data_IF_933524583387
#
_entry.id   IF_933524583387
#
_cell.length_a   1.000
_cell.length_b   1.000
_cell.length_c   1.000
_cell.angle_alpha   90.00
_cell.angle_beta   90.00
_cell.angle_gamma   90.00
#
_symmetry.space_group_name_H-M   'P 1'
#
loop_
_entity.id
_entity.type
_entity.pdbx_description
1 polymer ?
#
# COMPACT_ATOMS: atom_id res chain seq x y z
N UNK A 1 -49.98 8.61 6.74
CA UNK A 1 -48.76 8.61 6.36
C UNK A 1 -47.81 9.34 7.65
N UNK A 2 -48.20 10.19 8.27
CA UNK A 2 -47.18 10.91 10.00
C UNK A 2 -47.04 9.97 11.13
N UNK A 3 -47.87 9.03 10.89
CA UNK A 3 -47.52 7.97 12.18
C UNK A 3 -46.80 7.15 11.65
N UNK A 4 -46.46 6.58 10.63
CA UNK A 4 -45.31 5.48 10.22
C UNK A 4 -43.99 6.18 10.29
N UNK A 5 -43.65 7.13 9.44
CA UNK A 5 -42.50 7.74 9.60
C UNK A 5 -41.74 8.60 11.25
N UNK A 6 -42.63 8.46 12.40
CA UNK A 6 -42.75 8.39 13.79
C UNK A 6 -42.26 7.24 14.45
N UNK A 7 -42.72 6.33 14.16
CA UNK A 7 -42.92 5.15 14.31
C UNK A 7 -40.87 4.59 13.67
N UNK A 8 -40.76 4.39 12.59
CA UNK A 8 -39.74 4.24 12.00
C UNK A 8 -38.71 5.05 12.56
N UNK A 9 -38.54 6.52 13.06
CA UNK A 9 -37.47 7.40 13.55
C UNK A 9 -37.45 6.93 15.29
N UNK A 10 -39.13 6.26 15.88
CA UNK A 10 -38.15 6.11 16.94
C UNK A 10 -37.21 4.82 17.08
N UNK A 11 -38.13 3.60 15.99
CA UNK A 11 -37.15 2.16 15.88
C UNK A 11 -35.46 2.88 15.63
N UNK A 12 -35.54 3.92 15.10
CA UNK A 12 -33.83 4.43 14.73
C UNK A 12 -33.25 5.06 15.88
N UNK A 13 -34.15 5.82 16.53
CA UNK A 13 -33.82 5.91 17.94
C UNK A 13 -33.69 5.15 19.30
N UNK A 14 -34.62 4.55 19.16
CA UNK A 14 -34.36 3.28 20.06
C UNK A 14 -32.75 2.55 19.43
N UNK A 15 -32.75 2.11 18.49
CA UNK A 15 -31.46 1.23 18.57
C UNK A 15 -30.33 3.01 18.63
N UNK A 16 -30.08 3.94 18.39
CA UNK A 16 -29.30 4.61 18.50
C UNK A 16 -28.88 4.54 19.85
N UNK A 17 -30.31 4.87 21.15
CA UNK A 17 -30.40 5.09 22.70
C UNK A 17 -30.10 3.85 22.79
N UNK A 18 -30.18 2.50 22.56
CA UNK A 18 -29.85 0.81 23.09
C UNK A 18 -28.97 1.01 22.55
N UNK A 19 -27.92 1.63 21.49
CA UNK A 19 -26.09 1.52 21.16
C UNK A 19 -25.89 2.05 22.13
N UNK A 20 -26.28 3.39 22.69
CA UNK A 20 -25.15 3.54 23.71
C UNK A 20 -25.33 3.01 25.15
N UNK A 21 -25.72 1.78 25.40
CA UNK A 21 -25.48 0.54 26.31
C UNK A 21 -24.58 -0.74 25.52
N UNK A 22 -23.98 -0.72 24.57
CA UNK A 22 -23.09 -1.87 23.85
C UNK A 22 -22.06 -1.80 24.83
N UNK A 23 -22.23 -2.36 25.95
CA UNK A 23 -21.19 -3.54 26.52
C UNK A 23 -20.01 -3.78 25.85
N UNK A 24 -18.69 -3.44 25.41
CA UNK A 24 -17.79 -3.89 24.38
C UNK A 24 -17.97 -5.44 24.74
N UNK A 25 -17.67 -5.76 22.89
CA UNK A 25 -17.79 -7.65 22.81
C UNK A 25 -16.65 -8.18 23.63
N UNK A 26 -16.75 -9.48 24.20
CA UNK A 26 -15.44 -10.02 24.85
C UNK A 26 -15.49 -9.56 26.14
N UNK A 27 -14.30 -10.02 26.88
CA UNK A 27 -13.70 -9.85 28.50
C UNK A 27 -12.91 -8.65 28.71
N UNK A 28 -12.63 -7.28 29.21
CA UNK A 28 -11.89 -6.91 29.59
C UNK A 28 -10.71 -8.39 30.15
N UNK A 29 -9.33 -7.42 29.96
CA UNK A 29 -7.98 -8.20 30.25
C UNK A 29 -7.52 -7.95 31.24
N UNK A 30 -7.54 -9.14 32.27
CA UNK A 30 -7.33 -9.15 33.45
C UNK A 30 -5.76 -9.45 34.04
N UNK A 31 -5.04 -10.08 34.97
CA UNK A 31 -3.69 -10.08 35.04
C UNK A 31 -3.38 -11.52 34.55
N UNK A 32 -4.06 -12.42 34.78
CA UNK A 32 -3.93 -13.27 34.68
C UNK A 32 -4.51 -13.80 33.18
N UNK A 33 -5.28 -13.53 32.54
CA UNK A 33 -5.22 -13.25 30.97
C UNK A 33 -4.02 -13.46 30.38
N UNK A 34 -3.64 -11.97 30.51
CA UNK A 34 -2.03 -11.38 30.05
C UNK A 34 -1.53 -12.45 30.19
N UNK A 35 -1.07 -13.30 31.54
CA UNK A 35 -0.04 -14.31 31.75
C UNK A 35 -0.36 -15.29 30.45
N UNK A 36 -1.47 -15.48 30.69
CA UNK A 36 -1.79 -16.74 29.93
C UNK A 36 -1.09 -16.78 28.60
N UNK A 37 -1.40 -15.35 27.71
CA UNK A 37 -1.03 -14.92 26.48
C UNK A 37 0.57 -14.97 26.39
N UNK A 38 0.98 -14.39 27.41
CA UNK A 38 2.45 -14.13 27.32
C UNK A 38 3.33 -15.46 27.67
N UNK A 39 2.86 -16.26 28.11
CA UNK A 39 3.56 -17.67 28.32
C UNK A 39 3.14 -18.47 27.49
N UNK A 40 1.87 -18.38 26.49
CA UNK A 40 2.14 -18.87 25.41
C UNK A 40 3.12 -18.78 24.43
N UNK A 41 3.99 -17.33 24.22
CA UNK A 41 4.64 -16.94 24.20
C UNK A 41 6.37 -17.27 24.30
N UNK A 42 6.62 -17.47 25.73
CA UNK A 42 7.83 -17.55 26.14
C UNK A 42 7.97 -18.78 26.87
N UNK A 43 6.97 -19.30 27.13
CA UNK A 43 6.74 -20.52 28.30
C UNK A 43 6.14 -20.18 29.75
N UNK A 44 6.08 -21.49 29.83
CA UNK A 44 5.41 -21.24 31.45
C UNK A 44 6.23 -20.84 32.33
N UNK A 45 6.17 -19.50 33.14
CA UNK A 45 7.26 -18.93 34.45
C UNK A 45 8.46 -18.25 33.86
N UNK A 46 8.50 -17.99 32.44
CA UNK A 46 9.27 -17.28 31.74
C UNK A 46 9.50 -15.77 31.55
N UNK A 47 8.43 -15.35 32.74
CA UNK A 47 8.22 -14.02 32.15
C UNK A 47 7.26 -13.45 33.51
N UNK A 48 8.16 -12.31 33.61
CA UNK A 48 6.85 -11.88 34.85
C UNK A 48 6.15 -10.73 34.24
N UNK A 49 4.96 -10.88 34.89
CA UNK A 49 3.89 -9.98 34.31
C UNK A 49 3.29 -9.01 35.62
N UNK A 50 3.70 -7.78 35.74
CA UNK A 50 3.39 -6.74 36.25
C UNK A 50 2.30 -5.81 35.69
N UNK A 51 0.90 -5.56 36.50
CA UNK A 51 0.14 -4.68 36.58
C UNK A 51 0.59 -3.42 37.05
N UNK A 52 0.88 -2.36 35.81
CA UNK A 52 1.31 -1.37 36.49
C UNK A 52 -0.22 -0.35 36.54
N UNK A 53 -1.85 -0.78 35.87
CA UNK A 53 -2.73 0.46 36.31
C UNK A 53 -3.71 -0.89 36.21
N UNK A 54 -5.27 0.16 35.69
CA UNK A 54 -6.13 -0.74 35.88
C UNK A 54 -6.31 -1.73 34.13
N UNK A 55 -5.84 -1.11 33.11
CA UNK A 55 -5.44 -1.03 31.67
C UNK A 55 -4.34 -1.59 31.27
N UNK A 56 -3.01 -2.22 31.94
CA UNK A 56 -1.84 -1.35 31.42
C UNK A 56 -1.21 -2.84 32.41
N UNK A 57 0.01 -3.55 31.51
CA UNK A 57 0.88 -4.25 32.30
C UNK A 57 2.16 -4.20 31.45
N UNK A 58 3.06 -4.46 32.49
CA UNK A 58 4.68 -4.67 32.18
C UNK A 58 5.05 -6.16 31.73
N UNK A 59 5.47 -6.25 30.81
CA UNK A 59 6.16 -7.62 30.80
C UNK A 59 7.31 -7.56 30.19
N UNK A 60 8.31 -8.46 31.16
CA UNK A 60 9.65 -8.70 31.33
C UNK A 60 9.68 -10.24 31.14
N UNK A 61 9.77 -10.68 29.85
CA UNK A 61 10.63 -12.14 30.00
C UNK A 61 11.94 -12.00 30.29
N UNK A 62 12.12 -13.53 31.14
CA UNK A 62 13.26 -13.98 31.67
C UNK A 62 14.72 -14.17 31.26
N UNK A 63 14.32 -14.81 29.70
CA UNK A 63 15.66 -15.15 28.51
C UNK A 63 15.69 -13.53 27.83
N UNK A 64 15.34 -12.66 27.93
CA UNK A 64 15.75 -11.12 27.44
C UNK A 64 15.49 -10.12 28.09
N UNK A 65 16.28 -9.83 29.51
CA UNK A 65 16.29 -8.90 30.51
C UNK A 65 15.78 -7.60 29.68
N UNK A 66 16.81 -7.48 29.14
CA UNK A 66 16.83 -6.12 27.71
C UNK A 66 15.36 -5.73 27.46
N UNK A 67 14.52 -6.42 27.68
CA UNK A 67 13.06 -6.15 26.49
C UNK A 67 12.48 -6.39 27.89
N UNK A 68 11.82 -4.73 27.69
CA UNK A 68 10.66 -4.47 28.74
C UNK A 68 9.62 -3.77 27.71
N UNK A 69 8.34 -4.66 27.95
CA UNK A 69 7.35 -3.93 26.74
C UNK A 69 6.17 -3.97 27.62
N UNK A 70 4.90 -3.55 27.15
CA UNK A 70 3.60 -3.19 27.94
C UNK A 70 2.57 -3.67 27.41
N UNK A 71 1.50 -4.35 27.65
CA UNK A 71 0.63 -4.73 26.84
C UNK A 71 -0.47 -3.63 27.65
N UNK A 72 -1.55 -3.17 26.51
CA UNK A 72 -2.20 -2.13 26.89
C UNK A 72 -3.83 -2.51 26.57
N UNK A 73 -4.57 -2.57 27.49
CA UNK A 73 -6.18 -3.01 26.87
C UNK A 73 -7.07 -2.05 26.22
N UNK A 74 -7.58 -1.67 25.05
CA UNK A 74 -8.16 -0.81 24.18
C UNK A 74 -9.49 -1.30 24.12
N UNK A 75 -10.79 -0.53 23.82
CA UNK A 75 -11.89 -0.97 23.25
C UNK A 75 -11.21 -0.52 21.27
N UNK A 76 -11.56 -1.71 20.84
CA UNK A 76 -11.26 -1.61 19.23
C UNK A 76 -12.65 -1.78 18.53
N UNK A 77 -12.50 -1.52 17.06
CA UNK A 77 -13.52 -2.28 16.47
C UNK A 77 -13.66 -3.69 16.66
N UNK A 78 -15.08 -4.49 17.18
CA UNK A 78 -14.64 -6.00 16.71
C UNK A 78 -14.92 -6.71 15.57
N UNK A 79 -15.06 -7.70 15.14
CA UNK A 79 -14.23 -7.80 13.69
C UNK A 79 -15.93 -7.46 12.58
N UNK A 80 -16.51 -8.28 12.09
CA UNK A 80 -17.70 -7.98 10.79
C UNK A 80 -18.49 -7.45 11.28
N UNK A 81 -19.03 -6.62 12.21
CA UNK A 81 -19.82 -5.93 12.63
C UNK A 81 -18.97 -5.24 13.50
N UNK A 82 -19.02 -3.98 13.36
CA UNK A 82 -18.55 -2.67 14.67
C UNK A 82 -19.13 -2.45 15.80
N UNK A 83 -19.23 -3.48 16.55
CA UNK A 83 -19.87 -3.63 17.66
C UNK A 83 -18.24 -3.21 18.69
N UNK A 84 -18.30 -2.05 20.08
CA UNK A 84 -16.46 -1.84 19.83
C UNK A 84 -16.26 -3.10 20.83
N UNK A 85 -15.27 -3.99 20.99
CA UNK A 85 -14.69 -5.21 21.63
C UNK A 85 -13.59 -4.85 22.29
N UNK A 86 -13.44 -5.44 23.57
CA UNK A 86 -12.27 -5.18 24.23
C UNK A 86 -10.93 -5.67 23.61
N UNK A 87 -10.02 -5.31 23.20
CA UNK A 87 -8.66 -6.03 22.86
C UNK A 87 -7.30 -5.13 22.85
N UNK A 88 -6.15 -5.58 22.82
CA UNK A 88 -5.25 -4.66 23.24
C UNK A 88 -4.26 -4.75 22.52
N UNK A 89 -3.25 -3.46 22.64
CA UNK A 89 -1.85 -3.24 22.21
C UNK A 89 -0.79 -3.85 22.74
N UNK A 90 0.14 -4.22 22.31
CA UNK A 90 1.58 -4.73 22.73
C UNK A 90 2.64 -3.49 21.94
N UNK A 91 3.33 -3.28 22.56
CA UNK A 91 4.84 -2.48 21.77
C UNK A 91 5.72 -2.81 22.04
N UNK A 92 6.18 -4.30 22.05
CA UNK A 92 7.29 -5.24 22.24
C UNK A 92 7.99 -5.02 20.81
N UNK A 93 7.65 -4.86 19.69
CA UNK A 93 8.60 -4.74 18.05
C UNK A 93 8.87 -3.23 18.48
N UNK A 94 8.65 -2.02 19.22
CA UNK A 94 8.75 -0.97 19.00
C UNK A 94 9.78 -1.32 20.05
N UNK A 95 9.95 -1.79 21.71
CA UNK A 95 11.12 -2.10 22.15
C UNK A 95 12.14 -2.61 21.52
N UNK A 96 12.22 -3.68 20.76
CA UNK A 96 12.99 -5.07 20.30
C UNK A 96 13.69 -3.94 19.02
N UNK A 97 13.20 -2.74 18.60
CA UNK A 97 13.18 -2.32 17.20
C UNK A 97 14.49 -0.69 17.67
N UNK A 98 13.86 -0.33 19.15
CA UNK A 98 15.00 0.52 19.37
C UNK A 98 16.27 0.01 19.76
N UNK A 99 16.77 -0.53 20.22
CA UNK A 99 17.58 -2.05 19.89
C UNK A 99 18.06 -2.32 18.84
N UNK A 100 17.49 -3.05 18.44
CA UNK A 100 17.99 -3.31 16.90
C UNK A 100 18.37 -2.71 16.47
N UNK A 101 17.17 -2.00 15.52
CA UNK A 101 17.61 -0.79 14.26
C UNK A 101 18.59 -0.23 14.71
N UNK A 102 19.43 0.42 15.36
CA UNK A 102 20.58 1.51 15.20
C UNK A 102 21.59 1.09 15.26
N UNK A 103 22.03 -0.32 15.24
CA UNK A 103 23.07 -1.10 14.68
C UNK A 103 23.21 -1.49 13.63
N UNK A 104 22.08 -1.74 12.89
CA UNK A 104 22.08 -1.46 11.59
C UNK A 104 21.99 -0.43 10.37
N UNK A 105 21.26 0.58 11.00
CA UNK A 105 20.72 2.17 10.15
C UNK A 105 21.52 3.24 11.36
N UNK A 106 22.16 3.81 10.17
CA UNK A 106 22.56 5.43 10.91
C UNK A 106 21.05 6.20 11.53
N UNK A 107 21.82 7.23 11.95
CA UNK A 107 20.63 8.06 12.65
C UNK A 107 20.08 8.98 11.39
N UNK A 108 20.53 9.30 9.96
CA UNK A 108 20.04 9.49 8.94
C UNK A 108 18.61 8.41 8.09
N UNK A 109 19.56 7.67 7.89
CA UNK A 109 18.30 6.03 7.40
C UNK A 109 17.12 5.74 8.36
N UNK A 110 17.47 5.85 9.34
CA UNK A 110 16.30 5.84 10.26
C UNK A 110 15.24 6.73 10.56
N UNK A 111 15.36 8.41 9.91
CA UNK A 111 14.65 9.10 10.23
C UNK A 111 12.45 9.36 10.11
N UNK A 112 12.62 8.10 9.27
CA UNK A 112 11.11 7.63 9.02
C UNK A 112 10.81 6.38 9.72
N UNK A 113 11.60 6.04 10.55
CA UNK A 113 11.21 4.71 11.66
C UNK A 113 10.19 4.87 12.46
N UNK A 114 8.91 4.14 12.08
CA UNK A 114 7.58 3.95 12.97
C UNK A 114 7.57 2.68 13.76
N UNK A 115 6.46 2.77 14.53
CA UNK A 115 6.02 1.65 15.01
C UNK A 115 4.44 1.54 15.13
N UNK A 116 3.74 0.32 14.73
CA UNK A 116 2.50 0.09 14.73
C UNK A 116 2.06 -1.14 15.09
N UNK A 117 1.44 -1.46 16.03
CA UNK A 117 0.24 -2.53 16.18
C UNK A 117 1.56 -4.03 15.61
N UNK A 118 2.94 -4.28 16.40
CA UNK A 118 3.32 -5.03 16.02
C UNK A 118 4.14 -4.88 14.96
N UNK A 119 4.38 -4.13 13.79
CA UNK A 119 5.13 -3.34 13.37
C UNK A 119 6.23 -2.77 13.06
N UNK A 120 7.82 -3.32 12.95
CA UNK A 120 8.80 -2.45 12.77
C UNK A 120 8.52 -1.45 10.78
N UNK A 121 8.08 -0.02 11.05
CA UNK A 121 7.73 0.17 9.84
C UNK A 121 9.48 1.02 9.55
N UNK A 122 9.99 1.04 8.45
CA UNK A 122 11.39 2.02 8.28
C UNK A 122 11.06 2.28 6.50
N UNK A 123 11.23 3.07 6.46
CA UNK A 123 11.01 4.22 5.16
C UNK A 123 12.56 4.96 4.14
N UNK A 124 13.11 4.44 3.53
CA UNK A 124 14.19 4.82 2.53
C UNK A 124 13.61 6.17 1.96
N UNK A 125 14.62 6.80 1.25
CA UNK A 125 14.40 7.49 0.14
C UNK A 125 15.67 6.78 -0.88
N UNK A 126 15.54 6.26 -1.64
CA UNK A 126 16.57 5.27 -2.51
C UNK A 126 16.32 6.73 -3.82
N UNK A 127 17.72 6.23 -4.39
CA UNK A 127 18.20 7.15 -5.63
C UNK A 127 18.79 6.33 -6.82
N UNK A 128 19.24 5.23 -6.36
CA UNK A 128 20.20 4.18 -7.25
C UNK A 128 19.83 2.82 -7.07
N UNK A 129 20.07 1.73 -7.39
CA UNK A 129 19.94 0.48 -7.15
C UNK A 129 21.01 -0.18 -6.23
N UNK A 130 21.85 0.60 -6.07
CA UNK A 130 23.37 0.35 -5.23
C UNK A 130 23.09 0.43 -3.91
N UNK A 131 22.23 2.08 -3.69
CA UNK A 131 21.90 2.33 -2.25
C UNK A 131 20.46 1.34 -1.78
N UNK A 132 19.58 0.64 -2.88
CA UNK A 132 19.24 -0.36 -2.59
C UNK A 132 19.76 -1.52 -2.05
N UNK A 133 20.55 -2.09 -3.13
CA UNK A 133 21.06 -3.31 -2.60
C UNK A 133 22.14 -3.07 -1.34
N UNK A 134 22.73 -2.59 -1.00
CA UNK A 134 23.41 -2.14 0.40
C UNK A 134 21.92 -2.11 1.26
N UNK A 135 20.89 -1.37 1.44
CA UNK A 135 19.93 -0.86 2.27
C UNK A 135 19.39 -2.13 2.48
N UNK A 136 18.87 -3.30 1.39
CA UNK A 136 18.61 -4.45 1.55
C UNK A 136 19.42 -5.88 2.31
N UNK A 137 21.24 -5.75 2.28
CA UNK A 137 21.75 -6.39 3.19
C UNK A 137 21.84 -5.97 4.31
N UNK A 138 21.88 -4.76 4.82
CA UNK A 138 21.20 -4.34 6.23
C UNK A 138 20.36 -4.82 6.55
N UNK A 139 19.25 -4.56 5.70
CA UNK A 139 17.57 -5.12 6.25
C UNK A 139 17.80 -6.87 6.25
N UNK A 140 18.69 -7.66 5.57
CA UNK A 140 18.73 -9.21 5.67
C UNK A 140 19.20 -9.32 7.11
N UNK A 141 20.48 -8.73 7.47
CA UNK A 141 21.45 -8.98 8.36
C UNK A 141 20.82 -8.62 9.74
N UNK A 142 19.56 -7.61 9.80
CA UNK A 142 19.45 -7.06 10.78
C UNK A 142 18.16 -8.44 11.45
N UNK A 143 17.21 -8.46 9.96
CA UNK A 143 16.32 -9.89 10.25
C UNK A 143 16.87 -10.72 10.60
N UNK A 144 17.87 -11.18 10.50
CA UNK A 144 18.91 -12.28 11.17
C UNK A 144 18.88 -12.27 12.26
N UNK A 145 19.49 -10.67 12.59
CA UNK A 145 19.68 -10.64 14.56
C UNK A 145 18.77 -10.65 15.16
N UNK A 146 17.47 -10.19 14.55
CA UNK A 146 16.53 -10.35 15.14
C UNK A 146 15.75 -11.66 15.45
N UNK A 147 16.30 -12.47 14.61
CA UNK A 147 15.84 -13.61 14.75
C UNK A 147 16.18 -14.55 15.80
N UNK A 148 17.54 -14.39 15.84
CA UNK A 148 18.59 -15.42 16.33
C UNK A 148 18.48 -14.73 18.04
N UNK A 149 18.99 -13.24 17.97
CA UNK A 149 18.73 -12.64 19.47
C UNK A 149 17.55 -12.24 19.78
N UNK A 150 16.36 -12.32 19.28
CA UNK A 150 14.73 -12.06 19.94
C UNK A 150 13.86 -12.82 19.55
N UNK A 151 13.99 -14.30 18.61
CA UNK A 151 13.16 -14.79 17.91
C UNK A 151 11.67 -14.95 19.07
N UNK A 152 11.85 -15.49 20.13
CA UNK A 152 10.54 -15.64 20.48
C UNK A 152 9.30 -14.33 20.71
N UNK A 153 10.60 -13.17 21.10
CA UNK A 153 9.75 -11.88 21.21
C UNK A 153 9.32 -11.58 20.01
N UNK A 154 9.82 -11.31 19.12
CA UNK A 154 9.38 -11.18 17.52
C UNK A 154 8.54 -12.33 16.56
N UNK A 155 8.11 -12.82 17.27
CA UNK A 155 7.58 -14.10 16.92
C UNK A 155 6.44 -13.82 16.43
N UNK A 156 5.29 -13.88 15.42
CA UNK A 156 4.29 -13.58 14.99
C UNK A 156 4.13 -11.93 14.29
N UNK A 157 5.43 -11.08 14.11
CA UNK A 157 5.18 -10.23 14.13
C UNK A 157 6.30 -9.31 12.72
N UNK A 158 6.00 -8.88 12.31
CA UNK A 158 6.42 -7.84 10.91
C UNK A 158 7.79 -6.84 11.32
N UNK A 159 8.38 -7.09 10.15
CA UNK A 159 9.32 -5.77 9.71
C UNK A 159 8.75 -5.53 8.22
N UNK A 160 8.42 -3.99 8.32
CA UNK A 160 8.31 -3.32 6.66
C UNK A 160 8.46 -2.62 6.50
N UNK A 161 9.75 -2.76 5.29
CA UNK A 161 10.71 -1.93 4.98
C UNK A 161 10.60 -1.20 3.12
N UNK A 162 10.45 0.22 3.35
CA UNK A 162 10.10 0.44 2.24
C UNK A 162 11.13 1.45 1.63
N UNK A 163 11.40 1.52 0.19
CA UNK A 163 12.67 1.78 -0.51
C UNK A 163 11.92 2.41 -1.79
N UNK A 164 11.63 3.81 -1.41
CA UNK A 164 10.58 4.96 -2.31
C UNK A 164 11.76 6.00 -3.48
N UNK A 165 11.44 5.93 -4.62
CA UNK A 165 12.41 6.82 -5.74
C UNK A 165 11.31 7.99 -5.48
N UNK A 166 11.98 9.24 -5.95
CA UNK A 166 10.97 10.45 -5.99
C UNK A 166 10.04 10.06 -6.63
N UNK A 167 9.04 11.02 -5.94
CA UNK A 167 7.85 10.89 -6.58
C UNK A 167 7.58 11.53 -8.20
N UNK A 168 6.95 11.31 -8.62
CA UNK A 168 6.84 12.17 -10.15
C UNK A 168 5.12 13.28 -10.09
N UNK A 169 5.87 14.14 -10.46
CA UNK A 169 4.13 15.15 -10.22
C UNK A 169 4.16 15.35 -12.12
N UNK A 170 3.02 15.21 -11.89
CA UNK A 170 2.06 15.28 -13.73
C UNK A 170 1.68 16.57 -13.60
N UNK A 171 1.62 17.41 -14.75
CA UNK A 171 0.88 18.45 -15.00
C UNK A 171 -0.68 18.37 -15.22
N UNK A 172 -0.70 17.23 -15.95
CA UNK A 172 -2.15 16.44 -15.95
C UNK A 172 -2.83 15.48 -15.04
N UNK A 173 -3.24 15.88 -14.03
CA UNK A 173 -3.91 14.74 -12.54
C UNK A 173 -5.02 14.18 -13.31
N UNK A 174 -5.30 13.24 -12.58
CA UNK A 174 -6.59 11.84 -12.69
C UNK A 174 -7.45 12.36 -11.88
N UNK A 175 -7.41 13.42 -10.65
CA UNK A 175 -8.07 13.83 -9.81
C UNK A 175 -8.72 15.41 -9.96
N UNK A 176 -8.31 15.49 -10.88
CA UNK A 176 -8.51 17.27 -11.37
C UNK A 176 -9.69 16.92 -13.03
N UNK A 177 -9.78 15.75 -13.13
CA UNK A 177 -10.64 14.99 -14.76
C UNK A 177 -12.12 14.57 -13.91
N UNK A 178 -13.02 14.36 -14.80
CA UNK A 178 -13.95 13.71 -15.33
C UNK A 178 -14.10 12.70 -16.37
N UNK A 179 -14.68 11.22 -16.24
CA UNK A 179 -14.78 10.77 -17.50
C UNK A 179 -15.40 11.59 -18.62
N UNK A 180 -15.10 11.15 -20.12
CA UNK A 180 -15.30 11.78 -21.17
C UNK A 180 -16.74 10.30 -21.33
N UNK A 181 -17.73 10.35 -20.92
CA UNK A 181 -18.83 9.77 -21.88
C UNK A 181 -19.16 10.06 -23.16
N UNK A 182 -19.60 8.34 -23.90
CA UNK A 182 -19.59 8.83 -25.56
C UNK A 182 -20.80 9.28 -25.93
N UNK A 183 -21.89 9.44 -25.06
CA UNK A 183 -23.03 10.58 -25.61
C UNK A 183 -22.87 11.96 -25.49
N UNK A 184 -21.69 12.12 -24.37
CA UNK A 184 -21.80 13.66 -23.93
C UNK A 184 -20.95 14.74 -24.94
N UNK A 185 -20.13 13.93 -25.76
CA UNK A 185 -19.58 14.65 -26.77
C UNK A 185 -19.47 14.22 -28.08
N UNK A 186 -19.32 15.07 -29.23
CA UNK A 186 -19.75 14.94 -30.71
C UNK A 186 -17.98 14.39 -31.16
N UNK A 187 -18.40 13.47 -31.88
CA UNK A 187 -17.23 12.27 -32.59
C UNK A 187 -16.47 13.20 -33.42
N UNK A 188 -16.62 14.72 -34.05
CA UNK A 188 -15.73 15.48 -34.12
C UNK A 188 -15.20 16.24 -32.94
N UNK A 189 -15.28 16.99 -32.20
CA UNK A 189 -14.57 17.27 -31.03
C UNK A 189 -13.72 16.30 -30.74
N UNK A 190 -13.80 14.82 -30.51
CA UNK A 190 -13.23 13.82 -30.07
C UNK A 190 -12.10 13.46 -30.88
N UNK A 191 -12.21 13.83 -32.12
CA UNK A 191 -11.29 13.63 -33.40
C UNK A 191 -10.18 14.64 -33.61
N UNK A 192 -10.71 15.81 -33.50
CA UNK A 192 -9.89 17.17 -33.33
C UNK A 192 -8.99 17.20 -32.56
N UNK A 193 -9.73 16.92 -30.93
CA UNK A 193 -8.79 16.68 -29.77
C UNK A 193 -7.38 15.53 -30.07
N UNK A 194 -7.53 14.25 -30.42
CA UNK A 194 -6.88 13.58 -30.73
C UNK A 194 -5.84 13.74 -31.96
N UNK A 195 -6.47 13.69 -32.78
CA UNK A 195 -5.50 14.70 -34.03
C UNK A 195 -4.81 15.82 -33.85
N UNK A 196 -4.64 16.58 -32.83
CA UNK A 196 -4.06 17.53 -32.14
C UNK A 196 -2.72 17.14 -31.36
N UNK A 197 -3.08 15.94 -30.72
CA UNK A 197 -2.37 15.88 -29.61
C UNK A 197 -1.19 14.14 -30.34
N UNK A 198 -2.01 13.43 -31.14
CA UNK A 198 -1.05 11.82 -31.51
C UNK A 198 -1.38 11.83 -32.98
N UNK A 199 -1.85 12.68 -33.76
CA UNK A 199 -2.19 12.74 -35.22
C UNK A 199 -2.70 12.05 -35.56
N UNK A 200 -2.85 12.30 -36.93
CA UNK A 200 -4.18 12.26 -37.42
C UNK A 200 -3.97 10.54 -38.26
N UNK A 201 -4.59 9.63 -38.13
CA UNK A 201 -4.06 8.15 -38.54
C UNK A 201 -3.92 7.33 -37.97
N UNK A 202 -3.31 7.54 -36.06
CA UNK A 202 -2.30 7.54 -35.51
C UNK A 202 -3.10 6.39 -34.39
N UNK A 203 -4.29 6.40 -34.10
CA UNK A 203 -5.10 5.76 -32.82
C UNK A 203 -6.79 6.02 -33.87
N UNK A 204 -6.90 5.08 -33.01
CA UNK A 204 -8.47 4.30 -32.63
C UNK A 204 -9.44 4.78 -32.02
N UNK A 205 -10.63 4.98 -31.61
CA UNK A 205 -12.04 5.27 -30.27
C UNK A 205 -12.99 4.58 -30.64
N UNK A 206 -13.43 4.12 -29.54
CA UNK A 206 -14.91 3.42 -29.29
C UNK A 206 -15.53 3.62 -27.96
N UNK A 207 -16.60 3.19 -27.88
CA UNK A 207 -17.58 3.77 -26.73
C UNK A 207 -16.78 2.51 -25.60
N UNK A 208 -16.64 2.41 -24.77
CA UNK A 208 -15.82 1.20 -23.77
C UNK A 208 -17.64 0.71 -23.35
N UNK A 209 -17.35 -0.62 -23.35
CA UNK A 209 -18.45 -1.94 -23.24
C UNK A 209 -18.28 -1.93 -21.43
N UNK A 210 -19.67 -2.72 -21.06
CA UNK A 210 -19.13 -3.16 -19.93
C UNK A 210 -17.87 -4.17 -19.25
N UNK A 211 -17.38 -4.44 -20.11
CA UNK A 211 -16.35 -5.58 -20.22
C UNK A 211 -14.81 -5.06 -20.37
N UNK A 212 -14.87 -3.82 -20.49
CA UNK A 212 -13.38 -3.17 -21.14
C UNK A 212 -12.39 -2.66 -20.80
N UNK A 213 -11.80 -3.55 -20.52
CA UNK A 213 -10.54 -3.51 -19.73
C UNK A 213 -11.03 -3.63 -18.25
N UNK A 214 -10.91 -4.86 -17.40
CA UNK A 214 -10.74 -4.65 -16.00
C UNK A 214 -10.26 -3.55 -15.49
N UNK A 215 -10.65 -2.53 -14.85
CA UNK A 215 -10.08 -1.65 -14.20
C UNK A 215 -9.31 -2.19 -12.96
N UNK A 216 -8.47 -1.36 -12.68
CA UNK A 216 -7.86 -1.76 -11.17
C UNK A 216 -8.44 -2.01 -10.05
N UNK A 217 -9.53 -1.32 -10.18
CA UNK A 217 -10.24 -0.78 -8.75
C UNK A 217 -11.84 -1.08 -9.29
N UNK A 218 -12.37 -2.24 -9.91
CA UNK A 218 -13.85 -2.58 -10.11
C UNK A 218 -14.64 -0.73 -10.35
N UNK A 219 -13.51 -0.12 -10.98
CA UNK A 219 -14.59 0.95 -11.58
C UNK A 219 -14.58 0.66 -12.55
N UNK A 220 -16.54 0.94 -13.16
CA UNK A 220 -16.42 0.55 -14.51
C UNK A 220 -16.58 1.81 -15.46
N UNK A 221 -15.85 1.31 -16.71
CA UNK A 221 -15.91 2.17 -17.47
C UNK A 221 -17.09 2.16 -18.69
N UNK A 222 -17.76 2.13 -18.43
CA UNK A 222 -18.89 1.61 -19.30
C UNK A 222 -19.42 2.55 -19.76
N UNK A 223 -19.76 2.70 -21.01
CA UNK A 223 -20.04 4.41 -21.91
C UNK A 223 -19.16 5.29 -21.93
N UNK A 224 -17.81 5.48 -21.42
CA UNK A 224 -16.70 6.29 -21.75
C UNK A 224 -15.97 6.04 -22.96
N UNK A 225 -15.25 7.32 -23.40
CA UNK A 225 -14.32 6.88 -24.89
C UNK A 225 -13.02 6.63 -24.29
N UNK A 226 -12.82 5.51 -25.10
CA UNK A 226 -12.01 4.44 -24.82
C UNK A 226 -11.03 4.71 -25.88
N UNK A 227 -9.60 4.74 -25.91
CA UNK A 227 -8.69 5.19 -27.32
C UNK A 227 -7.80 4.72 -26.91
N UNK A 228 -7.35 3.89 -28.01
CA UNK A 228 -5.85 3.19 -28.78
C UNK A 228 -5.36 3.65 -29.34
N UNK A 229 -4.03 3.56 -29.58
CA UNK A 229 -2.92 3.92 -30.33
C UNK A 229 -2.73 2.72 -31.03
N UNK A 230 -2.53 3.40 -32.17
CA UNK A 230 -1.88 1.95 -33.30
C UNK A 230 -0.57 1.09 -33.04
N UNK A 231 0.14 1.81 -32.27
CA UNK A 231 1.57 1.03 -31.86
C UNK A 231 1.19 0.56 -31.23
N UNK A 232 0.29 0.68 -29.89
CA UNK A 232 -0.13 -0.02 -28.74
C UNK A 232 -1.63 -0.42 -28.77
N UNK A 233 -2.31 -1.01 -29.30
CA UNK A 233 -3.43 -1.55 -29.49
C UNK A 233 -3.71 -2.55 -28.60
N UNK A 234 -3.22 -2.85 -27.42
CA UNK A 234 -3.28 -3.67 -26.47
C UNK A 234 -3.45 -2.99 -25.21
N UNK A 235 -3.44 -1.51 -25.42
CA UNK A 235 -3.39 -0.62 -24.09
C UNK A 235 -3.98 0.44 -23.77
N UNK A 236 -5.60 0.58 -23.82
CA UNK A 236 -6.48 1.63 -23.98
C UNK A 236 -6.24 2.57 -23.06
N UNK A 237 -6.39 3.41 -23.37
CA UNK A 237 -7.13 4.93 -22.15
C UNK A 237 -7.93 5.58 -22.76
N UNK A 238 -8.19 6.64 -21.65
CA UNK A 238 -9.77 7.02 -21.25
C UNK A 238 -9.74 8.51 -21.69
N UNK A 239 -10.75 9.18 -22.56
CA UNK A 239 -10.59 10.61 -22.99
C UNK A 239 -11.22 11.30 -21.40
N UNK A 240 -10.90 12.27 -20.91
CA UNK A 240 -11.31 12.97 -19.97
C UNK A 240 -11.46 14.63 -20.10
N UNK A 241 -12.12 15.10 -19.04
CA UNK A 241 -12.36 16.49 -19.04
C UNK A 241 -11.52 16.72 -17.67
N UNK A 242 -10.93 18.43 -17.79
CA UNK A 242 -10.34 18.90 -16.82
C UNK A 242 -12.03 19.60 -16.06
N UNK A 243 -12.00 19.65 -14.37
CA UNK A 243 -12.54 19.80 -13.66
C UNK A 243 -12.02 20.93 -12.76
N UNK A 244 -11.13 21.33 -12.71
CA UNK A 244 -9.77 22.56 -11.96
C UNK A 244 -11.16 23.74 -12.62
N UNK A 245 -11.04 25.19 -11.80
CA UNK A 245 -11.86 26.47 -12.45
C UNK A 245 -10.75 26.77 -13.35
N UNK A 246 -9.54 27.02 -13.78
CA UNK A 246 -9.16 27.36 -14.80
C UNK A 246 -9.20 27.07 -16.45
N UNK A 247 -9.39 25.53 -16.36
CA UNK A 247 -9.33 24.82 -17.39
C UNK A 247 -10.67 23.79 -17.32
N UNK A 248 -11.62 24.36 -16.90
CA UNK A 248 -13.23 23.33 -16.71
C UNK A 248 -13.44 22.68 -17.75
N UNK A 249 -14.09 21.78 -18.37
CA UNK A 249 -14.32 21.12 -19.42
C UNK A 249 -13.26 21.24 -20.95
N UNK A 250 -12.21 21.27 -20.82
CA UNK A 250 -11.06 21.35 -21.22
C UNK A 250 -10.41 19.47 -21.61
N UNK A 251 -10.83 19.40 -22.73
CA UNK A 251 -10.43 17.44 -23.15
C UNK A 251 -8.98 17.43 -22.74
N UNK A 252 -8.93 16.41 -22.03
CA UNK A 252 -7.51 15.73 -21.70
C UNK A 252 -7.97 13.99 -21.95
N UNK A 253 -6.76 13.47 -21.28
CA UNK A 253 -6.93 11.77 -21.47
C UNK A 253 -5.77 11.44 -19.95
N UNK A 254 -6.01 9.72 -19.86
CA UNK A 254 -5.23 9.28 -19.00
C UNK A 254 -4.27 8.17 -19.13
N UNK A 255 -3.66 8.75 -20.41
CA UNK A 255 -2.57 7.54 -21.47
C UNK A 255 -1.38 7.16 -20.19
N UNK A 256 -1.24 8.11 -19.66
CA UNK A 256 0.30 7.93 -18.96
C UNK A 256 -0.03 7.17 -17.90
N UNK A 257 -0.69 7.12 -17.10
CA UNK A 257 -1.42 6.54 -16.16
C UNK A 257 -2.03 5.42 -16.04
N UNK A 258 -2.81 5.25 -16.81
CA UNK A 258 -2.94 3.69 -17.76
C UNK A 258 -2.37 3.24 -18.23
N UNK A 259 -1.07 3.36 -19.22
CA UNK A 259 -0.09 2.94 -19.07
C UNK A 259 1.22 2.26 -18.78
N UNK A 260 1.41 3.54 -17.29
CA UNK A 260 2.07 2.91 -15.96
C UNK A 260 1.68 1.48 -15.85
N UNK A 261 0.09 1.78 -15.66
CA UNK A 261 -0.84 0.42 -14.71
C UNK A 261 -0.87 -0.67 -15.99
N UNK A 262 -0.82 -0.92 -17.06
CA UNK A 262 -0.84 -1.37 -17.97
C UNK A 262 0.29 -2.61 -17.73
N UNK A 263 1.70 -1.51 -18.39
CA UNK A 263 3.13 -1.86 -18.06
C UNK A 263 3.18 -2.64 -16.32
N UNK A 264 3.01 -2.20 -15.40
CA UNK A 264 3.18 -2.82 -14.15
C UNK A 264 2.80 -4.18 -14.37
N UNK A 265 0.98 -4.90 -14.59
CA UNK A 265 0.23 -5.73 -14.60
C UNK A 265 1.16 -6.53 -15.47
N UNK A 266 1.50 -5.91 -16.90
CA UNK A 266 2.00 -7.42 -17.61
C UNK A 266 3.52 -8.06 -17.88
N UNK A 267 4.11 -6.95 -16.47
CA UNK A 267 5.48 -7.29 -16.32
C UNK A 267 5.55 -8.85 -15.84
N UNK A 268 6.35 -9.68 -16.38
CA UNK A 268 6.14 -11.17 -16.18
C UNK A 268 7.27 -11.69 -14.78
N UNK A 269 6.34 -11.57 -13.94
CA UNK A 269 6.39 -11.68 -12.33
C UNK A 269 7.00 -13.06 -12.23
N UNK A 270 6.04 -13.48 -12.77
CA UNK A 270 6.36 -15.32 -12.97
C UNK A 270 7.69 -16.04 -13.45
N UNK A 271 7.98 -15.21 -14.06
CA UNK A 271 9.88 -15.44 -14.47
C UNK A 271 10.72 -15.28 -12.79
N UNK A 272 10.24 -14.67 -12.15
CA UNK A 272 10.95 -14.56 -10.46
C UNK A 272 10.11 -14.93 -9.57
N UNK A 273 8.95 -15.67 -9.99
CA UNK A 273 8.06 -16.02 -8.52
C UNK A 273 8.92 -17.23 -8.10
N UNK A 274 9.85 -17.13 -6.99
CA UNK A 274 10.95 -18.11 -6.23
C UNK A 274 10.27 -18.87 -5.44
N UNK A 275 8.94 -18.22 -4.53
CA UNK A 275 7.80 -18.74 -3.30
C UNK A 275 7.09 -17.31 -2.73
N UNK A 276 7.97 -16.33 -3.09
CA UNK A 276 6.65 -15.07 -2.36
C UNK A 276 5.81 -14.41 -3.05
N UNK A 277 4.63 -13.91 -2.48
CA UNK A 277 4.02 -13.09 -2.64
C UNK A 277 4.04 -11.89 -3.97
N UNK A 278 4.78 -12.18 -4.77
CA UNK A 278 5.61 -10.37 -5.16
C UNK A 278 3.98 -10.27 -6.37
N UNK A 279 3.97 -8.84 -5.73
CA UNK A 279 2.42 -8.09 -6.31
C UNK A 279 3.26 -6.89 -7.28
N UNK A 280 2.97 -6.03 -8.33
CA UNK A 280 3.63 -5.20 -9.39
C UNK A 280 1.92 -4.62 -9.39
N UNK A 281 2.02 -3.10 -9.35
CA UNK A 281 0.68 -2.53 -9.31
C UNK A 281 1.16 -1.11 -9.96
N UNK A 282 0.68 -0.91 -10.48
CA UNK A 282 0.67 0.91 -10.67
C UNK A 282 0.03 1.87 -8.86
N UNK A 283 0.57 2.37 -9.08
CA UNK A 283 0.26 3.48 -7.81
C UNK A 283 0.14 5.02 -7.77
N UNK A 284 -0.59 5.59 -7.92
CA UNK A 284 -1.05 7.00 -7.93
C UNK A 284 -0.87 7.53 -6.48
N UNK A 285 -1.19 6.96 -5.96
CA UNK A 285 -0.39 7.27 -4.08
C UNK A 285 0.26 6.44 -3.30
N UNK A 286 1.01 6.93 -2.36
CA UNK A 286 1.65 5.90 -1.58
C UNK A 286 1.58 6.66 0.05
N UNK A 287 1.00 6.00 0.75
CA UNK A 287 1.02 7.02 2.20
C UNK A 287 -0.07 9.11 1.96
N UNK A 288 -0.55 8.80 0.75
CA UNK A 288 -1.41 9.62 0.37
C UNK A 288 -0.66 10.78 -0.16
N UNK A 289 0.36 10.42 -0.52
CA UNK A 289 1.22 11.19 -0.85
C UNK A 289 1.00 11.05 -3.25
N UNK A 290 0.90 11.56 -3.64
CA UNK A 290 1.26 11.39 -5.08
C UNK A 290 2.44 10.61 -5.19
N UNK A 291 2.35 9.86 -6.18
CA UNK A 291 3.52 8.63 -6.43
C UNK A 291 3.74 8.81 -7.91
N UNK A 292 2.60 8.50 -8.67
CA UNK A 292 2.77 8.54 -10.36
C UNK A 292 3.56 7.34 -10.80
N UNK A 293 3.66 6.09 -10.13
CA UNK A 293 4.47 5.31 -10.41
C UNK A 293 4.13 3.65 -10.32
N UNK A 294 5.07 2.59 -10.06
CA UNK A 294 5.46 1.29 -9.82
C UNK A 294 5.13 0.94 -8.14
N UNK A 295 4.49 0.20 -7.40
CA UNK A 295 4.67 -0.76 -6.51
C UNK A 295 4.59 -2.01 -7.22
N UNK A 296 6.35 -2.40 -6.36
CA UNK A 296 6.84 -4.16 -5.64
C UNK A 296 6.76 -4.08 -4.57
N UNK A 297 5.62 -5.00 -4.37
CA UNK A 297 5.62 -5.55 -2.74
C UNK A 297 6.21 -7.19 -3.07
N UNK A 298 6.53 -8.02 -2.00
CA UNK A 298 6.62 -8.95 -1.59
C UNK A 298 6.66 -9.11 0.30
N UNK A 299 5.71 -10.28 0.11
CA UNK A 299 5.82 -10.34 1.54
C UNK A 299 5.68 -12.20 1.81
N UNK A 300 6.84 -12.29 2.90
CA UNK A 300 7.56 -13.79 3.20
C UNK A 300 7.92 -13.78 4.66
N UNK A 301 7.61 -15.16 5.22
CA UNK A 301 8.20 -15.79 6.34
C UNK A 301 9.48 -15.91 6.47
N UNK A 302 10.35 -15.67 7.69
CA UNK A 302 11.75 -15.53 7.75
C UNK A 302 12.05 -17.01 7.93
N UNK A 303 13.05 -17.85 7.78
CA UNK A 303 13.40 -18.97 6.97
C UNK A 303 12.72 -19.72 5.84
N UNK A 304 11.63 -19.16 5.03
CA UNK A 304 10.72 -19.96 4.61
C UNK A 304 11.75 -19.68 3.24
N UNK A 305 12.39 -19.05 2.87
CA UNK A 305 13.03 -18.57 1.64
C UNK A 305 14.24 -17.96 1.73
N UNK A 306 15.02 -19.21 1.16
CA UNK A 306 16.73 -18.22 1.11
C UNK A 306 16.87 -17.13 -0.33
N UNK A 307 17.28 -15.94 0.73
CA UNK A 307 17.37 -14.45 -0.86
C UNK A 307 16.54 -14.02 -0.96
N UNK A 308 15.30 -14.32 -0.49
CA UNK A 308 14.09 -13.39 -0.68
C UNK A 308 14.10 -11.72 -0.90
N UNK A 309 14.98 -11.18 0.33
CA UNK A 309 15.47 -9.45 0.19
C UNK A 309 16.46 -9.09 -0.46
N UNK A 310 17.37 -10.44 -1.54
CA UNK A 310 18.33 -10.02 -2.38
C UNK A 310 17.44 -10.14 -3.75
N UNK A 311 16.48 -11.18 -3.88
CA UNK A 311 15.92 -11.38 -5.23
C UNK A 311 14.96 -10.28 -5.34
N UNK A 312 14.72 -9.82 -4.53
CA UNK A 312 13.60 -8.19 -4.87
C UNK A 312 14.70 -7.20 -5.63
N UNK A 313 15.88 -7.11 -5.21
CA UNK A 313 16.74 -5.96 -5.80
C UNK A 313 17.04 -6.47 -7.57
N UNK A 314 16.74 -7.47 -7.54
CA UNK A 314 17.32 -8.40 -8.95
C UNK A 314 15.56 -7.98 -9.64
N UNK A 315 14.66 -8.56 -8.94
CA UNK A 315 13.29 -7.85 -9.53
C UNK A 315 12.91 -6.82 -9.65
N UNK A 316 13.80 -5.71 -8.92
CA UNK A 316 13.08 -4.59 -9.37
C UNK A 316 13.78 -3.83 -10.42
N UNK A 317 15.08 -4.49 -10.73
CA UNK A 317 16.36 -3.79 -11.65
C UNK A 317 15.43 -4.30 -13.02
N UNK A 318 15.09 -5.44 -13.19
CA UNK A 318 13.95 -6.29 -13.94
C UNK A 318 12.88 -5.00 -14.42
N UNK A 319 12.14 -4.74 -13.45
CA UNK A 319 10.92 -3.75 -13.47
C UNK A 319 11.64 -2.61 -13.97
N UNK A 320 12.48 -2.12 -13.32
CA UNK A 320 13.01 -0.53 -14.32
C UNK A 320 13.53 -1.18 -16.12
N UNK A 321 14.05 -1.91 -16.07
CA UNK A 321 14.65 -2.71 -17.70
C UNK A 321 13.13 -2.96 -18.31
N UNK A 322 12.68 -3.53 -18.09
CA UNK A 322 11.07 -3.55 -18.46
C UNK A 322 10.31 -2.29 -18.37
N UNK A 323 10.39 -1.07 -17.37
CA UNK A 323 9.78 -0.01 -18.16
C UNK A 323 10.32 0.72 -19.28
N UNK A 324 11.74 1.02 -19.18
CA UNK A 324 12.44 1.73 -19.69
C UNK A 324 12.14 0.99 -21.64
N UNK A 325 11.83 -0.09 -21.45
CA UNK A 325 11.24 -0.56 -22.95
C UNK A 325 9.96 0.07 -23.80
N UNK A 326 9.15 0.83 -22.25
CA UNK A 326 7.58 1.80 -22.94
C UNK A 326 7.87 2.60 -23.11
N UNK A 327 8.03 3.57 -24.51
CA UNK A 327 8.14 5.46 -24.83
C UNK A 327 7.26 5.41 -23.77
N UNK A 328 6.10 5.46 -23.59
CA UNK A 328 4.98 6.26 -23.13
C UNK A 328 4.61 6.48 -21.75
N UNK A 329 5.24 5.63 -20.65
CA UNK A 329 5.80 5.76 -20.04
C UNK A 329 6.91 6.81 -18.97
N UNK A 330 8.10 6.69 -20.20
CA UNK A 330 9.00 7.62 -19.72
C UNK A 330 9.21 8.81 -20.76
N UNK A 331 8.05 9.25 -21.16
CA UNK A 331 7.57 10.55 -21.42
C UNK A 331 6.52 10.93 -20.95
N UNK A 332 5.73 12.13 -20.16
CA UNK A 332 4.73 12.73 -19.88
C UNK A 332 4.14 13.54 -20.80
N UNK A 333 4.14 13.68 -21.90
CA UNK A 333 3.66 14.20 -23.17
C UNK A 333 3.84 13.42 -24.75
N UNK A 334 3.83 12.33 -23.92
CA UNK A 334 3.66 11.04 -24.98
C UNK A 334 2.66 11.77 -26.10
N UNK A 335 2.72 11.37 -27.37
CA UNK A 335 4.34 10.83 -28.58
C UNK A 335 5.26 11.87 -28.99
N UNK A 336 4.86 13.39 -28.13
CA UNK A 336 5.80 14.51 -28.41
C UNK A 336 7.14 14.22 -28.54
N UNK A 337 7.35 13.57 -26.72
CA UNK A 337 8.50 13.13 -26.20
C UNK A 337 9.40 14.01 -26.15
N UNK A 338 9.37 15.52 -25.34
CA UNK A 338 9.78 16.16 -25.12
C UNK A 338 9.69 16.67 -23.68
N UNK A 339 9.12 15.72 -23.04
CA UNK A 339 9.27 16.15 -21.11
C UNK A 339 9.65 14.58 -21.20
N UNK A 340 10.46 14.19 -20.85
CA UNK A 340 11.46 12.76 -20.72
C UNK A 340 10.76 12.59 -18.70
N UNK A 341 10.47 11.60 -18.34
CA UNK A 341 10.28 11.23 -17.31
C UNK A 341 10.55 9.45 -16.58
N UNK A 342 11.11 9.55 -15.58
CA UNK A 342 11.24 7.85 -14.89
C UNK A 342 10.06 7.58 -13.93
N UNK A 343 9.13 6.73 -14.46
CA UNK A 343 8.19 6.07 -13.59
C UNK A 343 8.99 5.81 -11.88
N UNK A 344 8.73 5.93 -11.23
CA UNK A 344 9.33 5.91 -10.21
C UNK A 344 8.73 4.44 -9.22
N UNK A 345 9.75 4.01 -8.58
CA UNK A 345 9.52 2.46 -8.32
C UNK A 345 9.62 2.53 -6.65
N UNK A 346 8.19 2.66 -6.07
CA UNK A 346 8.87 1.81 -4.57
C UNK A 346 8.39 0.70 -4.49
N UNK A 347 9.57 -0.14 -3.59
CA UNK A 347 9.51 -1.59 -3.64
C UNK A 347 9.09 -1.53 -2.06
N UNK A 348 8.56 -2.49 -1.35
CA UNK A 348 7.70 -3.14 0.07
C UNK A 348 8.63 -4.15 -0.47
N UNK A 349 9.54 -4.71 1.16
CA UNK A 349 9.98 -5.55 1.60
C UNK A 349 9.22 -6.11 3.00
N UNK A 350 8.16 -6.67 3.31
CA UNK A 350 7.56 -7.16 3.98
C UNK A 350 8.10 -8.57 5.09
N UNK A 351 8.48 -8.65 5.98
CA UNK A 351 9.16 -9.62 6.64
C UNK A 351 8.48 -10.21 8.26
N UNK A 352 7.67 -11.32 7.98
CA UNK A 352 6.90 -12.09 9.15
C UNK A 352 8.28 -13.18 9.68
N UNK A 353 8.44 -13.35 11.29
CA UNK A 353 9.01 -13.56 12.23
C UNK A 353 8.37 -14.71 12.72
#
# INVERSE_FOLDING_TARGET
MKKINILALMLVLITVFCSGCILPDGDPLTTESVREMVEKRYGQGKVEVKQLDKKTWRITPKDYPDIKYTIKQKIGHGGVIPVPAYTHTDDRMKQVGRIVVPKFFSAEERKKLCFSGGIIKISFNVKSDDEVAALCTKLEAMCAYMHDNYGAVVKDEYVMTYFQETPLRLKNDRYQKKPVKWDKLSKTKITSYLDTKYGNGTYTFKRADKYSWRSFDDISHEGEVEVYLNDYPDMPFYLSKKINASQSGKLTDTLYNDMVANVAFNFPKEDYEYSSNIKVSAQEKIDGLRYNGVMLDCCFKWGDETGAIENMQVIRKALRNYLNQYPMVNYSDYPKNQHEVEPPICMEISVQF
#
